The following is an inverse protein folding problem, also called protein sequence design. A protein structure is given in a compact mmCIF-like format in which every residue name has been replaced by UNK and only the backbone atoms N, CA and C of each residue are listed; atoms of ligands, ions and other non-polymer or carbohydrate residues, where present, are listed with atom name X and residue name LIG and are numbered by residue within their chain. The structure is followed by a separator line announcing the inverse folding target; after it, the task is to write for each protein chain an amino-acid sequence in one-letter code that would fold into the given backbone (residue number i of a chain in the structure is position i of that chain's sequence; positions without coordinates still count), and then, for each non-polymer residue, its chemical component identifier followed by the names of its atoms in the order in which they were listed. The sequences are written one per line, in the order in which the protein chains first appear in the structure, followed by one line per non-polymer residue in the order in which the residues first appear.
data_IF_156172664504
#
_entry.id   IF_156172664504
#
_cell.length_a   1.000
_cell.length_b   1.000
_cell.length_c   1.000
_cell.angle_alpha   90.00
_cell.angle_beta   90.00
_cell.angle_gamma   90.00
#
_symmetry.space_group_name_H-M   'P 1'
#
loop_
_entity.id
_entity.type
_entity.pdbx_description
1 polymer ?
#
# COMPACT_ATOMS: atom_id res chain seq x y z
N UNK A 1 4.47 -16.41 15.63
CA UNK A 1 2.88 -16.10 15.52
C UNK A 1 2.71 -15.42 14.25
N UNK A 2 2.25 -15.45 13.16
CA UNK A 2 1.95 -14.29 11.97
C UNK A 2 1.05 -13.78 11.98
N UNK A 3 0.70 -12.19 11.99
CA UNK A 3 -0.42 -11.49 11.94
C UNK A 3 -0.44 -10.78 10.81
N UNK A 4 -1.62 -10.50 9.83
CA UNK A 4 -1.78 -10.28 8.69
C UNK A 4 -2.84 -8.94 9.17
N UNK A 5 -2.88 -7.47 8.74
CA UNK A 5 -3.95 -6.72 8.73
C UNK A 5 -4.17 -5.81 7.40
N UNK A 6 -5.44 -5.36 7.32
CA UNK A 6 -6.24 -4.93 6.46
C UNK A 6 -6.12 -3.25 6.97
N UNK A 7 -6.46 -2.15 5.80
CA UNK A 7 -6.77 -1.32 6.30
C UNK A 7 -8.34 -1.22 5.40
N UNK A 8 -9.34 -0.33 6.51
CA UNK A 8 -10.64 -0.36 5.39
C UNK A 8 -11.08 0.25 4.57
N UNK A 9 -9.90 0.60 3.27
CA UNK A 9 -10.21 1.33 2.18
C UNK A 9 -11.61 2.10 2.09
N UNK A 10 -12.88 1.64 2.09
CA UNK A 10 -13.95 1.68 2.17
C UNK A 10 -14.33 2.85 3.24
N UNK A 11 -13.47 3.05 4.01
CA UNK A 11 -14.15 4.10 5.13
C UNK A 11 -13.06 5.17 5.24
N UNK A 12 -12.33 5.29 4.03
CA UNK A 12 -11.40 6.54 4.13
C UNK A 12 -11.86 7.24 3.31
N UNK A 13 -11.46 8.97 2.72
CA UNK A 13 -11.87 9.62 1.58
C UNK A 13 -11.46 9.20 0.60
N UNK A 14 -12.41 9.94 -0.32
CA UNK A 14 -12.27 9.76 -1.73
C UNK A 14 -11.64 9.70 -2.31
N UNK A 15 -10.07 10.46 -2.01
CA UNK A 15 -9.16 11.08 -2.82
C UNK A 15 -7.97 10.23 -2.07
N UNK A 16 -7.81 9.42 -0.76
CA UNK A 16 -7.13 8.10 -0.55
C UNK A 16 -7.61 6.89 -1.26
N UNK A 17 -9.01 6.48 -1.46
CA UNK A 17 -9.67 5.32 -1.74
C UNK A 17 -8.70 5.37 -3.84
N UNK A 18 -8.83 6.74 -4.26
CA UNK A 18 -8.73 6.90 -5.26
C UNK A 18 -6.75 6.35 -5.49
N UNK A 19 -6.28 6.89 -4.83
CA UNK A 19 -4.34 6.74 -4.77
C UNK A 19 -4.45 5.32 -4.36
N UNK A 20 -5.07 4.81 -3.67
CA UNK A 20 -4.71 3.26 -2.98
C UNK A 20 -5.04 2.75 -4.28
N UNK A 21 -6.43 2.94 -4.92
CA UNK A 21 -6.73 2.07 -6.00
C UNK A 21 -5.73 2.00 -7.54
N UNK A 22 -5.06 3.51 -7.88
CA UNK A 22 -3.85 3.42 -8.34
C UNK A 22 -2.67 3.02 -8.59
N UNK A 23 -3.06 2.76 -7.30
CA UNK A 23 -1.09 2.13 -6.70
C UNK A 23 -1.23 0.55 -6.51
N UNK A 24 -2.47 0.09 -6.90
CA UNK A 24 -2.94 -1.55 -6.60
C UNK A 24 -2.91 -1.87 -8.43
N UNK A 25 -3.62 -1.18 -9.27
CA UNK A 25 -3.55 -0.91 -10.61
C UNK A 25 -2.25 -1.27 -11.51
N UNK A 26 -0.95 -0.47 -10.31
CA UNK A 26 0.46 -0.90 -11.19
C UNK A 26 0.72 -2.23 -10.67
N UNK A 27 0.09 -2.88 -9.97
CA UNK A 27 0.78 -4.26 -9.13
C UNK A 27 0.52 -5.72 -10.56
N UNK A 28 1.56 -6.11 -11.38
CA UNK A 28 1.56 -7.06 -12.07
C UNK A 28 1.33 -8.55 -11.33
N UNK A 29 -0.13 -8.92 -12.45
CA UNK A 29 -0.77 -10.30 -11.21
C UNK A 29 0.34 -11.27 -11.32
N UNK A 30 1.08 -11.27 -11.95
CA UNK A 30 2.16 -12.85 -11.85
C UNK A 30 2.99 -12.46 -10.55
N UNK A 31 2.89 -11.12 -10.28
CA UNK A 31 3.71 -10.95 -9.23
C UNK A 31 3.14 -11.34 -7.40
N UNK A 32 2.20 -11.49 -7.78
CA UNK A 32 0.82 -11.61 -6.36
C UNK A 32 1.49 -13.19 -6.37
N UNK A 33 1.35 -14.13 -7.16
CA UNK A 33 1.70 -15.31 -6.82
C UNK A 33 3.37 -15.74 -6.87
N UNK A 34 4.59 -14.75 -7.10
CA UNK A 34 5.96 -15.36 -6.57
C UNK A 34 6.23 -15.66 -5.11
N UNK A 35 6.86 -16.52 -5.19
CA UNK A 35 7.52 -17.10 -3.61
C UNK A 35 7.74 -15.81 -2.95
N UNK A 36 8.17 -14.61 -3.09
CA UNK A 36 8.52 -13.61 -2.79
C UNK A 36 6.89 -12.25 -2.56
N UNK A 37 6.24 -12.70 -3.04
CA UNK A 37 5.13 -11.14 -2.66
C UNK A 37 5.09 -10.76 -1.66
N UNK A 38 5.04 -11.61 -0.52
CA UNK A 38 4.78 -10.60 1.03
C UNK A 38 6.39 -10.12 1.23
N UNK A 39 7.82 -9.90 0.55
CA UNK A 39 8.94 -9.36 1.09
C UNK A 39 9.07 -8.38 0.07
N UNK A 40 8.37 -8.43 -1.55
CA UNK A 40 9.09 -7.79 -2.31
C UNK A 40 8.92 -6.64 -2.52
N UNK A 41 8.74 -5.48 -1.33
CA UNK A 41 8.86 -3.68 -1.30
C UNK A 41 7.35 -3.51 -2.24
N UNK A 42 7.70 -1.84 -3.06
CA UNK A 42 6.72 -1.44 -3.44
C UNK A 42 6.37 -2.07 -4.95
N UNK A 43 5.23 -1.79 -5.61
CA UNK A 43 4.99 -2.31 -7.15
C UNK A 43 4.73 -0.86 -7.65
N UNK A 44 4.41 -0.02 -7.20
CA UNK A 44 4.17 1.51 -7.66
C UNK A 44 5.05 2.72 -7.35
N UNK A 45 5.24 3.43 -8.14
CA UNK A 45 5.45 4.82 -7.68
C UNK A 45 4.83 5.70 -7.24
N UNK A 46 4.93 6.06 -5.76
CA UNK A 46 4.91 7.22 -4.89
C UNK A 46 5.59 8.61 -4.66
N UNK A 47 4.94 9.24 -5.29
CA UNK A 47 5.40 10.95 -4.89
C UNK A 47 5.65 11.47 -3.38
N UNK A 48 6.13 12.44 -3.10
CA UNK A 48 6.16 12.69 -1.44
C UNK A 48 5.03 13.15 -1.83
N UNK A 49 4.42 14.41 -2.10
CA UNK A 49 3.01 14.56 -1.97
C UNK A 49 2.10 14.05 -1.76
N UNK A 50 1.98 13.12 -2.39
CA UNK A 50 1.16 11.96 -2.31
C UNK A 50 1.20 10.96 -1.19
N UNK A 51 2.52 10.88 -0.67
CA UNK A 51 2.64 10.43 0.42
C UNK A 51 2.17 10.64 1.68
N UNK A 52 2.86 12.41 1.75
CA UNK A 52 1.88 13.28 2.64
C UNK A 52 0.63 13.61 2.62
N UNK A 53 0.09 13.40 1.63
CA UNK A 53 -1.15 13.00 1.51
C UNK A 53 -2.27 11.96 2.09
N UNK A 54 -1.62 10.89 1.87
CA UNK A 54 -2.23 9.94 2.65
C UNK A 54 -1.77 9.97 4.38
N UNK A 55 -0.57 10.41 4.26
CA UNK A 55 0.09 10.19 5.82
C UNK A 55 -1.01 11.33 7.26
N UNK A 56 -1.26 12.56 6.27
CA UNK A 56 -2.57 13.21 7.21
C UNK A 56 -3.80 12.22 7.43
N UNK A 57 -4.14 11.28 6.48
CA UNK A 57 -5.23 10.41 6.62
C UNK A 57 -5.13 9.30 7.92
N UNK A 58 -4.21 9.02 7.24
CA UNK A 58 -3.71 7.12 7.87
C UNK A 58 -2.22 7.40 7.74
N UNK A 59 -1.97 6.60 8.91
CA UNK A 59 -0.12 6.46 9.14
C UNK A 59 0.18 5.12 8.39
N UNK A 60 -0.84 3.98 8.44
CA UNK A 60 -0.97 2.84 8.00
C UNK A 60 -1.20 3.01 6.32
N UNK A 61 -1.90 3.98 5.77
CA UNK A 61 -1.63 3.78 4.26
C UNK A 61 -0.38 4.68 3.86
N UNK A 62 0.15 5.16 4.34
CA UNK A 62 1.39 6.08 4.21
C UNK A 62 2.61 5.05 4.36
N UNK A 63 2.68 4.01 5.85
CA UNK A 63 3.63 3.28 5.93
C UNK A 63 3.52 2.18 4.37
N UNK A 64 2.14 2.03 3.97
CA UNK A 64 2.38 0.52 2.86
C UNK A 64 2.48 1.48 1.47
N UNK A 65 2.10 2.66 2.03
CA UNK A 65 2.93 3.09 0.38
C UNK A 65 3.90 3.14 0.00
N UNK A 66 4.54 3.69 1.42
CA UNK A 66 6.59 3.62 1.18
C UNK A 66 7.04 2.83 1.04
N UNK A 67 6.71 1.50 1.44
CA UNK A 67 7.46 -0.14 1.86
C UNK A 67 7.12 -0.88 1.57
N UNK A 68 5.36 -0.69 0.98
CA UNK A 68 5.44 -2.03 0.25
C UNK A 68 5.19 -3.21 0.76
N UNK A 69 5.07 -4.59 0.20
CA UNK A 69 5.01 -5.72 0.44
C UNK A 69 6.06 -5.79 1.61
N UNK A 70 6.28 -6.05 3.02
CA UNK A 70 7.55 -6.47 3.67
C UNK A 70 7.26 -6.80 4.96
N UNK A 71 7.72 -7.41 6.10
CA UNK A 71 7.36 -7.35 7.14
C UNK A 71 7.31 -5.82 8.05
N UNK A 72 6.50 -5.68 8.70
CA UNK A 72 5.96 -4.20 9.74
C UNK A 72 7.75 -4.67 11.37
N UNK A 73 7.54 -5.66 11.69
CA UNK A 73 8.28 -5.75 12.82
C UNK A 73 8.36 -7.45 13.26
#
# INVERSE_FOLDING_TARGET
KVFISELLVEKCSQALQSVVNSMIDEIDEAAITADNFLYSGTHWQVSHDTYQALLAESEYAAWMAAWGYRANH
#
